data_IF_474043832721
#
_entry.id   IF_474043832721
#
_cell.length_a   1.000
_cell.length_b   1.000
_cell.length_c   1.000
_cell.angle_alpha   90.00
_cell.angle_beta   90.00
_cell.angle_gamma   90.00
#
_symmetry.space_group_name_H-M   'P 1'
#
loop_
_entity.id
_entity.type
_entity.pdbx_description
1 polymer ?
#
# COMPACT_ATOMS: atom_id res chain seq x y z
N UNK A 1 5.49 14.82 3.55
CA UNK A 1 5.55 15.63 4.68
C UNK A 1 3.92 16.24 3.81
N UNK A 2 3.10 16.10 4.91
CA UNK A 2 1.34 16.74 3.93
C UNK A 2 1.85 18.11 3.52
N UNK A 3 1.97 18.79 2.62
CA UNK A 3 2.46 20.05 1.86
C UNK A 3 1.43 20.48 1.55
N UNK A 4 0.31 19.88 1.45
CA UNK A 4 -0.55 20.90 0.75
C UNK A 4 -2.07 21.14 1.49
N UNK A 5 -2.63 22.25 1.71
CA UNK A 5 -4.13 22.19 2.45
C UNK A 5 -5.04 22.24 0.76
N UNK A 6 -5.92 21.18 1.13
CA UNK A 6 -7.44 21.94 0.53
C UNK A 6 -7.71 23.05 0.07
N UNK A 7 -8.48 23.05 -1.07
CA UNK A 7 -9.34 24.72 -1.21
C UNK A 7 -9.97 24.68 0.19
N UNK A 8 -10.70 23.71 0.79
CA UNK A 8 -11.41 24.04 2.23
C UNK A 8 -10.72 24.40 3.23
N UNK A 9 -9.14 24.35 3.17
CA UNK A 9 -8.10 24.14 4.34
C UNK A 9 -7.56 23.10 5.12
N UNK A 10 -8.27 22.12 4.87
CA UNK A 10 -8.16 20.59 5.53
C UNK A 10 -6.86 20.28 5.09
N UNK A 11 -5.81 19.37 5.27
CA UNK A 11 -4.84 18.76 5.30
C UNK A 11 -4.95 17.73 4.64
N UNK A 12 -4.48 17.62 3.12
CA UNK A 12 -4.19 16.70 1.61
C UNK A 12 -3.54 16.14 1.65
N UNK A 13 -3.20 14.64 2.15
CA UNK A 13 -2.55 13.21 1.91
C UNK A 13 -2.45 13.07 0.35
N UNK A 14 -1.59 12.87 -0.09
CA UNK A 14 -1.66 11.92 -1.71
C UNK A 14 -1.50 10.43 -1.10
N UNK A 15 -1.94 9.82 -1.79
CA UNK A 15 -1.74 8.17 -1.69
C UNK A 15 -1.76 7.32 -3.44
N UNK A 16 -0.33 6.52 -3.53
CA UNK A 16 -0.81 5.98 -5.04
C UNK A 16 -1.74 4.75 -4.59
N UNK A 17 -2.77 4.64 -5.78
CA UNK A 17 -3.73 3.88 -6.18
C UNK A 17 -3.65 3.56 -7.19
N UNK A 18 -3.99 1.49 -7.37
CA UNK A 18 -4.05 0.93 -8.67
C UNK A 18 -5.61 0.97 -9.12
N UNK A 19 -5.82 1.24 -10.50
CA UNK A 19 -6.98 0.85 -11.10
C UNK A 19 -8.33 1.34 -10.10
N UNK A 20 -8.00 2.32 -9.34
CA UNK A 20 -9.12 3.21 -8.23
C UNK A 20 -10.45 2.54 -8.24
N UNK A 21 -10.69 3.06 -9.54
CA UNK A 21 -12.49 2.84 -9.93
C UNK A 21 -12.88 1.12 -9.80
N UNK A 22 -11.73 0.47 -10.20
CA UNK A 22 -12.40 -0.99 -9.98
C UNK A 22 -11.46 -1.77 -9.03
N UNK A 23 -11.24 -1.04 -7.75
CA UNK A 23 -10.09 -1.72 -6.25
C UNK A 23 -10.98 -0.69 -5.46
N UNK A 24 -12.09 -1.94 -5.21
CA UNK A 24 -12.95 -0.68 -4.36
C UNK A 24 -12.17 -1.10 -2.92
N UNK A 25 -11.38 -1.37 -2.62
CA UNK A 25 -10.59 -1.08 -1.10
C UNK A 25 -10.30 0.20 -0.72
N UNK A 26 -9.61 0.88 -1.77
CA UNK A 26 -8.97 1.92 -1.84
C UNK A 26 -9.85 3.11 -0.68
N UNK A 27 -10.93 3.41 -1.93
CA UNK A 27 -12.45 4.39 -1.53
C UNK A 27 -12.69 3.52 -0.44
N UNK A 28 -13.26 2.61 0.26
CA UNK A 28 -13.66 2.14 1.31
C UNK A 28 -12.92 2.38 2.59
N UNK A 29 -11.75 2.35 2.34
CA UNK A 29 -10.37 2.59 3.52
C UNK A 29 -10.17 4.39 3.74
N UNK A 30 -10.35 5.07 2.57
CA UNK A 30 -9.87 6.65 2.60
C UNK A 30 -11.31 7.01 3.41
N UNK A 31 -12.24 6.89 2.52
CA UNK A 31 -13.68 7.16 3.48
C UNK A 31 -13.80 6.31 4.96
N UNK A 32 -13.74 5.78 5.43
CA UNK A 32 -13.59 5.50 6.35
C UNK A 32 -12.58 6.31 7.37
N UNK A 33 -11.36 6.01 7.29
CA UNK A 33 -9.86 7.29 7.42
C UNK A 33 -10.96 8.62 7.99
N UNK A 34 -11.31 9.18 6.29
CA UNK A 34 -12.05 10.53 6.31
C UNK A 34 -12.44 11.00 7.68
N UNK A 35 -13.86 10.13 7.85
CA UNK A 35 -15.06 10.10 8.52
C UNK A 35 -14.56 10.24 10.27
N UNK A 36 -13.18 9.33 10.53
CA UNK A 36 -12.44 9.59 11.90
C UNK A 36 -11.59 10.28 11.84
N UNK A 37 -11.18 11.46 10.82
CA UNK A 37 -10.44 12.28 10.75
C UNK A 37 -10.66 13.69 9.63
N UNK A 38 -11.73 14.39 10.02
CA UNK A 38 -12.59 15.34 9.38
C UNK A 38 -12.03 16.35 8.64
N UNK A 39 -9.83 16.67 9.02
CA UNK A 39 -9.51 17.97 8.99
C UNK A 39 -8.53 17.19 8.04
N UNK A 40 -8.60 15.72 7.63
CA UNK A 40 -7.76 15.35 6.55
C UNK A 40 -8.77 14.97 5.27
N UNK A 41 -8.11 14.82 4.22
CA UNK A 41 -8.47 14.92 2.89
C UNK A 41 -7.66 14.07 2.08
N UNK A 42 -8.28 12.97 1.30
CA UNK A 42 -7.17 11.82 0.84
C UNK A 42 -7.21 12.03 -0.78
N UNK A 43 -6.48 12.51 -1.38
CA UNK A 43 -6.23 12.65 -3.04
C UNK A 43 -5.57 11.31 -3.56
N UNK A 44 -6.48 10.26 -4.14
CA UNK A 44 -5.88 9.23 -4.68
C UNK A 44 -5.32 9.14 -6.34
N UNK A 45 -3.88 9.00 -6.12
CA UNK A 45 -2.66 9.27 -7.27
C UNK A 45 -2.80 7.71 -8.02
N UNK A 46 -3.92 7.76 -8.49
CA UNK A 46 -4.34 6.69 -9.61
C UNK A 46 -3.30 6.35 -10.54
N UNK A 47 -3.18 5.07 -10.87
CA UNK A 47 -1.97 4.63 -11.91
C UNK A 47 -2.74 2.86 -12.58
N UNK A 48 -2.12 2.84 -14.01
CA UNK A 48 -2.84 1.66 -14.30
C UNK A 48 -2.13 0.38 -13.65
N UNK A 49 -2.81 -0.76 -13.35
CA UNK A 49 -2.12 -2.17 -12.75
C UNK A 49 -1.10 -2.22 -13.30
N UNK A 50 -0.78 -2.36 -14.50
CA UNK A 50 0.18 -2.65 -15.44
C UNK A 50 1.32 -1.83 -15.37
N UNK A 51 1.29 -0.99 -15.28
CA UNK A 51 2.11 0.21 -15.66
C UNK A 51 2.87 0.80 -13.85
N UNK A 52 2.25 0.42 -12.80
CA UNK A 52 2.48 0.42 -11.62
C UNK A 52 4.09 1.06 -10.81
N UNK A 53 4.81 -0.27 -10.79
CA UNK A 53 6.03 -0.53 -10.61
C UNK A 53 7.17 0.99 -11.45
N UNK A 54 6.83 1.15 -12.94
CA UNK A 54 7.58 1.54 -13.91
C UNK A 54 6.86 3.19 -13.56
N UNK A 55 5.72 3.65 -13.20
CA UNK A 55 5.04 4.97 -12.67
C UNK A 55 5.88 5.27 -11.44
N UNK A 56 5.97 4.63 -10.52
CA UNK A 56 6.27 4.82 -9.07
C UNK A 56 8.02 5.07 -9.18
N UNK A 57 8.36 3.88 -10.36
CA UNK A 57 9.83 4.30 -9.92
C UNK A 57 10.16 5.59 -10.82
N UNK A 58 9.45 5.95 -12.09
CA UNK A 58 10.14 6.91 -12.72
C UNK A 58 9.42 8.45 -11.38
N UNK A 59 8.50 8.46 -10.71
CA UNK A 59 7.81 9.45 -10.03
C UNK A 59 8.87 9.72 -9.02
N UNK A 60 9.66 8.80 -8.37
CA UNK A 60 10.50 8.74 -7.22
C UNK A 60 11.65 9.06 -8.38
N UNK A 61 12.09 8.46 -9.44
CA UNK A 61 13.20 9.71 -9.57
C UNK A 61 13.38 11.12 -10.43
N UNK A 62 12.09 11.05 -10.15
CA UNK A 62 12.06 12.80 -10.66
C UNK A 62 11.86 13.82 -9.30
N UNK A 63 11.92 13.24 -8.16
CA UNK A 63 11.39 13.77 -7.04
C UNK A 63 10.14 13.90 -6.73
N UNK A 64 9.12 13.27 -7.13
CA UNK A 64 7.77 13.29 -7.09
C UNK A 64 7.75 13.52 -5.19
N UNK A 65 6.75 14.04 -4.41
CA UNK A 65 6.49 14.77 -3.40
C UNK A 65 5.32 13.64 -3.07
N UNK A 66 4.44 12.61 -3.59
CA UNK A 66 3.41 12.10 -3.08
C UNK A 66 3.47 11.59 -1.51
N UNK A 67 2.79 11.44 -0.84
CA UNK A 67 3.10 11.14 1.16
C UNK A 67 3.11 9.58 1.15
N UNK A 68 1.97 8.87 0.49
CA UNK A 68 2.03 7.74 0.21
C UNK A 68 1.94 6.92 -0.67
N UNK A 69 3.20 5.72 -0.35
CA UNK A 69 2.72 4.80 -1.83
C UNK A 69 2.53 3.58 -1.52
N UNK A 70 1.83 2.95 -1.88
CA UNK A 70 1.38 1.27 -2.31
C UNK A 70 1.84 0.64 -2.40
N UNK A 71 2.26 -0.19 -1.88
CA UNK A 71 3.07 -1.24 -2.08
C UNK A 71 2.76 -2.60 -2.97
N UNK A 72 3.01 -2.71 -4.06
CA UNK A 72 2.44 -3.77 -5.10
C UNK A 72 3.84 -5.10 -4.76
N UNK A 73 4.57 -5.07 -4.42
CA UNK A 73 5.88 -6.50 -4.37
C UNK A 73 6.92 -5.65 -3.45
N UNK A 74 7.29 -7.06 -2.95
CA UNK A 74 8.46 -7.14 -2.46
C UNK A 74 10.02 -6.81 -3.03
N UNK A 75 9.61 -7.19 -4.17
CA UNK A 75 10.99 -6.36 -4.94
C UNK A 75 10.93 -4.71 -5.20
N UNK A 76 9.93 -4.41 -5.62
CA UNK A 76 9.82 -2.81 -5.77
C UNK A 76 9.67 -2.59 -4.54
N UNK A 77 9.15 -2.66 -3.48
CA UNK A 77 9.42 -2.16 -1.94
C UNK A 77 11.49 -2.27 -1.52
N UNK A 78 12.22 -3.01 -1.81
CA UNK A 78 13.36 -3.79 -1.28
C UNK A 78 14.26 -2.71 -2.37
N UNK A 79 14.12 -2.55 -3.50
CA UNK A 79 14.86 -1.46 -4.43
C UNK A 79 14.45 0.05 -4.10
N UNK A 80 13.23 0.09 -3.36
CA UNK A 80 13.00 2.15 -2.84
C UNK A 80 13.92 2.27 -1.88
N UNK A 81 13.77 0.98 -0.86
CA UNK A 81 13.98 1.21 0.54
C UNK A 81 15.75 1.34 0.28
N UNK A 82 16.57 0.70 -0.08
CA UNK A 82 17.80 0.57 -0.77
C UNK A 82 18.30 1.67 -0.78
N UNK A 83 17.89 2.76 -1.73
CA UNK A 83 17.81 3.69 -2.59
C UNK A 83 17.38 4.53 -1.69
N UNK A 84 17.22 4.58 -0.47
CA UNK A 84 16.76 5.71 0.03
C UNK A 84 15.45 6.65 0.04
N UNK A 85 14.52 5.60 -0.91
CA UNK A 85 13.21 6.42 -1.30
C UNK A 85 11.94 6.47 -0.62
N UNK A 86 12.08 5.37 0.66
CA UNK A 86 11.37 5.47 1.88
C UNK A 86 11.28 5.83 3.27
N UNK A 87 10.79 6.09 4.04
CA UNK A 87 11.21 6.61 5.35
C UNK A 87 11.01 5.46 5.90
N UNK A 88 12.18 5.10 6.89
CA UNK A 88 12.35 4.41 7.98
C UNK A 88 11.28 4.35 9.00
N UNK A 89 10.64 3.22 9.39
CA UNK A 89 9.33 3.05 10.26
C UNK A 89 9.48 2.20 11.55
N UNK A 90 10.70 2.08 11.20
CA UNK A 90 11.56 0.83 12.29
C UNK A 90 11.07 1.42 13.78
N UNK A 91 11.18 2.83 14.20
CA UNK A 91 11.37 2.69 15.37
C UNK A 91 9.33 3.48 15.59
N UNK A 92 8.74 3.50 14.72
CA UNK A 92 7.03 3.46 14.91
C UNK A 92 6.54 1.82 15.02
N UNK A 93 7.58 1.61 14.29
CA UNK A 93 6.66 -0.14 14.27
C UNK A 93 7.32 -0.83 15.90
N UNK A 94 7.74 -0.53 16.42
CA UNK A 94 7.96 -0.59 18.26
C UNK A 94 7.22 -0.39 18.77
N UNK A 95 6.07 0.49 18.56
CA UNK A 95 5.03 1.19 19.18
C UNK A 95 3.81 0.32 19.39
N UNK A 96 3.54 -0.07 18.11
CA UNK A 96 2.15 -1.26 17.40
C UNK A 96 2.41 -2.64 17.85
N UNK A 97 1.09 -2.99 18.45
CA UNK A 97 0.76 -4.53 18.78
C UNK A 97 0.74 -4.91 16.89
N UNK A 98 2.05 -5.56 16.63
CA UNK A 98 2.29 -6.60 15.43
C UNK A 98 2.08 -8.02 15.17
N UNK A 99 1.77 -8.18 16.42
CA UNK A 99 1.51 -9.74 16.86
C UNK A 99 0.46 -10.37 15.52
N UNK A 100 -0.90 -9.86 15.00
CA UNK A 100 -1.49 -10.22 13.95
C UNK A 100 -1.45 -10.36 12.68
N UNK A 101 0.08 -9.71 12.39
CA UNK A 101 0.71 -9.45 11.32
C UNK A 101 2.04 -9.79 10.93
N UNK A 102 2.69 -10.53 12.42
CA UNK A 102 4.12 -10.21 12.51
C UNK A 102 4.77 -11.35 11.42
N UNK A 103 4.27 -12.26 10.42
CA UNK A 103 4.96 -12.72 9.63
C UNK A 103 4.99 -11.70 8.39
N UNK A 104 4.24 -10.89 8.27
CA UNK A 104 4.01 -9.76 7.45
C UNK A 104 5.18 -8.82 7.10
N UNK A 105 5.54 -8.45 8.68
CA UNK A 105 6.38 -7.32 9.05
C UNK A 105 7.77 -8.27 8.73
N UNK A 106 7.89 -9.65 9.18
CA UNK A 106 9.35 -10.57 9.08
C UNK A 106 9.58 -10.20 7.57
N UNK A 107 8.63 -10.58 6.44
CA UNK A 107 8.72 -10.62 5.34
C UNK A 107 9.43 -9.45 4.47
N UNK A 108 8.74 -7.99 5.12
CA UNK A 108 9.15 -6.62 4.87
C UNK A 108 10.38 -6.48 5.41
N UNK A 109 11.44 -6.82 6.39
CA UNK A 109 12.22 -6.64 7.02
C UNK A 109 13.73 -6.29 6.24
N UNK A 110 14.35 -5.15 6.42
CA UNK A 110 15.53 -5.36 5.36
C UNK A 110 16.63 -5.03 6.53
N UNK A 111 17.70 -6.04 6.78
CA UNK A 111 18.76 -5.49 7.63
C UNK A 111 18.51 -5.06 9.30
N UNK A 112 17.18 -5.51 9.25
CA UNK A 112 17.01 -4.93 10.89
C UNK A 112 15.95 -3.58 11.04
N UNK A 113 15.41 -2.76 9.51
CA UNK A 113 14.75 -2.19 9.31
C UNK A 113 13.21 -2.55 8.33
N UNK A 114 12.17 -1.50 8.87
CA UNK A 114 11.39 -1.60 8.22
C UNK A 114 10.57 -0.64 7.87
N UNK A 115 10.06 -0.30 6.23
CA UNK A 115 9.56 0.82 5.44
C UNK A 115 8.24 1.24 4.84
N UNK A 116 7.60 -0.06 5.65
CA UNK A 116 6.16 -0.12 5.43
C UNK A 116 5.18 -0.49 6.41
N UNK A 117 4.12 0.05 6.43
CA UNK A 117 3.03 -0.49 7.08
C UNK A 117 1.97 -1.50 6.66
N UNK A 118 2.39 -3.11 6.54
CA UNK A 118 1.30 -4.02 5.42
C UNK A 118 -0.04 -3.96 6.54
N UNK A 119 -0.97 -3.66 4.56
CA UNK A 119 -2.40 -3.84 5.29
C UNK A 119 -3.03 -4.81 4.59
N UNK A 120 -2.53 -5.68 3.63
CA UNK A 120 -3.12 -6.97 2.95
C UNK A 120 -2.36 -7.60 2.78
N UNK A 121 -2.60 -9.00 2.85
CA UNK A 121 -1.65 -10.30 2.54
C UNK A 121 -2.45 -11.81 1.50
N UNK A 122 -1.71 -11.81 0.92
CA UNK A 122 -2.47 -12.72 -0.32
C UNK A 122 -1.81 -14.13 0.24
N UNK A 123 -2.54 -15.08 0.18
CA UNK A 123 -1.76 -16.87 0.20
C UNK A 123 -2.04 -17.62 -1.33
N UNK A 124 -1.42 -18.35 -1.57
CA UNK A 124 -1.55 -19.38 -2.58
C UNK A 124 -2.92 -20.49 -1.78
N UNK A 125 -3.94 -20.67 -2.66
CA UNK A 125 -4.91 -21.69 -2.55
C UNK A 125 -4.88 -22.43 -4.31
N UNK A 126 -5.86 -23.46 -3.95
CA UNK A 126 -5.98 -24.28 -4.92
C UNK A 126 -7.65 -24.27 -5.09
N UNK A 127 -8.29 -23.52 -6.24
CA UNK A 127 -9.23 -23.71 -6.92
C UNK A 127 -9.73 -24.21 -7.55
N UNK A 128 -10.67 -25.15 -7.36
CA UNK A 128 -10.94 -26.51 -7.99
C UNK A 128 -12.88 -26.65 -7.88
N UNK A 129 -13.02 -26.84 -9.40
CA UNK A 129 -14.19 -26.76 -9.58
C UNK A 129 -14.70 -28.90 -9.12
N UNK A 130 -16.08 -28.64 -7.92
CA UNK A 130 -16.49 -29.61 -7.30
C UNK A 130 -17.23 -30.37 -8.57
N UNK A 131 -18.26 -29.65 -9.19
CA UNK A 131 -18.75 -30.63 -10.01
C UNK A 131 -17.99 -31.19 -11.06
N UNK A 132 -17.06 -30.89 -11.60
CA UNK A 132 -16.52 -31.73 -12.47
C UNK A 132 -15.51 -32.51 -11.83
N UNK A 133 -15.51 -32.79 -10.39
CA UNK A 133 -14.95 -33.67 -9.56
C UNK A 133 -16.05 -35.05 -9.32
N UNK A 134 -17.07 -34.24 -9.15
CA UNK A 134 -17.94 -35.74 -8.87
C UNK A 134 -18.51 -36.11 -10.43
N UNK A 135 -18.42 -35.43 -11.51
CA UNK A 135 -18.61 -36.27 -12.88
C UNK A 135 -17.57 -37.05 -13.08
N UNK A 136 -16.04 -36.70 -12.46
CA UNK A 136 -15.14 -37.65 -12.69
C UNK A 136 -14.72 -38.28 -11.48
N UNK A 137 -16.10 -38.90 -10.55
CA UNK A 137 -15.89 -39.89 -9.62
C UNK A 137 -14.77 -39.13 -8.43
N UNK A 138 -13.98 -38.06 -8.74
CA UNK A 138 -13.06 -37.57 -7.35
C UNK A 138 -13.61 -36.95 -6.58
#
# INVERSE_FOLDING_TARGET
KATEKSEDGKTKLTVTTWNYDTTPEFEKLFRAFEAENPDITIEPVDIASDDYDTKVTTMLSSGDTTDILTMKNLLSYSNYALRNQLVDLTDHVKDLDIAPAKASYEMYEIDGKTYAQPYRTDFWVLYYNKKMFDEAGI
#
